data_IF_159813154442
#
_entry.id   IF_159813154442
#
_cell.length_a   1.000
_cell.length_b   1.000
_cell.length_c   1.000
_cell.angle_alpha   90.00
_cell.angle_beta   90.00
_cell.angle_gamma   90.00
#
_symmetry.space_group_name_H-M   'P 1'
#
loop_
_entity.id
_entity.type
_entity.pdbx_description
1 polymer ?
#
# COMPACT_ATOMS: atom_id res chain seq x y z
N UNK A 1 -51.43 27.67 -26.65
CA UNK A 1 -51.49 26.41 -26.20
C UNK A 1 -50.86 25.32 -26.36
N UNK A 2 -49.64 25.51 -25.54
CA UNK A 2 -48.50 24.77 -25.47
C UNK A 2 -48.28 23.34 -24.78
N UNK A 3 -48.14 22.29 -25.49
CA UNK A 3 -48.27 20.82 -25.29
C UNK A 3 -46.26 20.83 -25.36
N UNK A 4 -45.89 20.20 -23.87
CA UNK A 4 -44.54 19.48 -24.27
C UNK A 4 -44.44 18.53 -23.52
N UNK A 5 -44.44 17.09 -24.27
CA UNK A 5 -45.21 15.71 -23.50
C UNK A 5 -44.09 14.67 -23.73
N UNK A 6 -42.75 15.16 -23.58
CA UNK A 6 -41.87 14.29 -23.03
C UNK A 6 -41.56 13.82 -21.74
N UNK A 7 -41.60 13.23 -20.83
CA UNK A 7 -41.17 13.12 -19.56
C UNK A 7 -39.89 12.52 -19.41
N UNK A 8 -38.78 13.30 -19.02
CA UNK A 8 -37.45 12.70 -18.80
C UNK A 8 -37.35 11.37 -18.37
N UNK A 9 -36.78 10.40 -18.77
CA UNK A 9 -36.24 9.21 -19.13
C UNK A 9 -35.35 9.24 -17.50
N UNK A 10 -36.02 8.35 -16.67
CA UNK A 10 -35.62 8.46 -15.25
C UNK A 10 -34.23 6.99 -15.63
N UNK A 11 -33.17 7.02 -15.44
CA UNK A 11 -32.18 5.97 -15.74
C UNK A 11 -31.31 5.93 -14.46
N UNK A 12 -31.33 4.55 -14.19
CA UNK A 12 -31.05 4.28 -12.28
C UNK A 12 -29.05 4.57 -12.88
N UNK A 13 -28.58 5.28 -12.44
CA UNK A 13 -27.03 5.66 -11.94
C UNK A 13 -26.57 4.50 -11.35
N UNK A 14 -26.30 3.22 -11.64
CA UNK A 14 -25.55 2.51 -10.82
C UNK A 14 -24.26 2.88 -10.32
N UNK A 15 -24.27 3.74 -8.72
CA UNK A 15 -23.31 3.48 -8.03
C UNK A 15 -22.46 2.75 -8.03
N UNK A 16 -21.32 2.70 -8.60
CA UNK A 16 -20.41 1.35 -7.87
C UNK A 16 -20.23 1.91 -6.34
N UNK A 17 -20.55 1.04 -5.49
CA UNK A 17 -19.90 1.38 -4.02
C UNK A 17 -18.79 0.60 -4.00
N UNK A 18 -17.94 1.35 -3.92
CA UNK A 18 -16.26 0.73 -3.47
C UNK A 18 -16.67 -0.24 -1.75
N UNK A 19 -16.03 -0.95 -1.83
CA UNK A 19 -16.92 -1.66 -0.41
C UNK A 19 -15.50 -0.92 0.75
N UNK A 20 -15.52 -0.43 1.33
CA UNK A 20 -14.73 0.34 2.42
C UNK A 20 -13.98 -1.07 3.09
N UNK A 21 -12.90 -1.51 2.16
CA UNK A 21 -12.53 -3.06 2.94
C UNK A 21 -11.48 -2.22 3.83
N UNK A 22 -11.54 -3.17 4.85
CA UNK A 22 -10.56 -2.66 6.43
C UNK A 22 -9.26 -1.92 6.04
N UNK A 23 -8.95 -1.55 6.25
CA UNK A 23 -7.97 -0.51 5.97
C UNK A 23 -6.45 -1.43 6.84
N UNK A 24 -5.57 -2.05 5.70
CA UNK A 24 -4.56 -3.06 6.78
C UNK A 24 -3.54 -2.11 7.61
N UNK A 25 -3.47 -1.78 8.93
CA UNK A 25 -2.86 -1.96 9.81
C UNK A 25 -1.74 -2.45 9.88
N UNK A 26 -0.47 -1.62 9.07
CA UNK A 26 0.87 -1.90 8.90
C UNK A 26 1.07 -0.77 9.96
N UNK A 27 2.84 -1.02 10.19
CA UNK A 27 3.41 -0.12 10.72
C UNK A 27 4.49 -0.60 11.05
N UNK A 28 5.72 0.19 10.52
CA UNK A 28 7.13 0.53 10.32
C UNK A 28 8.15 1.28 11.23
N UNK A 29 8.83 0.10 12.05
CA UNK A 29 9.56 1.13 13.07
C UNK A 29 10.81 0.51 13.47
N UNK A 30 11.76 1.37 14.31
CA UNK A 30 11.92 2.37 14.01
C UNK A 30 12.15 3.36 12.65
N UNK A 31 12.01 4.82 12.55
CA UNK A 31 12.51 5.52 10.99
C UNK A 31 13.95 5.31 11.48
N UNK A 32 14.57 4.44 9.97
CA UNK A 32 15.57 3.40 10.16
C UNK A 32 16.74 4.32 10.08
N UNK A 33 17.98 4.38 11.12
CA UNK A 33 19.17 5.52 10.63
C UNK A 33 19.80 3.92 9.77
N UNK A 34 20.12 3.14 9.86
CA UNK A 34 20.71 2.16 9.46
C UNK A 34 20.04 1.13 8.31
N UNK A 35 19.00 1.21 8.29
CA UNK A 35 18.45 0.56 6.61
C UNK A 35 17.38 -0.46 7.55
N UNK A 36 17.74 -1.25 8.63
CA UNK A 36 16.88 -1.99 9.66
C UNK A 36 15.30 -1.43 10.23
N UNK A 37 14.80 -2.08 9.99
CA UNK A 37 13.17 -1.99 10.24
C UNK A 37 12.47 -2.92 10.64
N UNK A 38 11.28 -3.18 11.89
CA UNK A 38 10.63 -4.04 12.12
C UNK A 38 9.41 -4.00 11.64
N UNK A 39 8.38 -4.66 10.88
CA UNK A 39 6.78 -4.72 10.36
C UNK A 39 5.67 -5.53 11.10
N UNK A 40 5.07 -4.68 10.93
CA UNK A 40 3.98 -5.34 11.56
C UNK A 40 2.43 -5.92 10.99
N UNK A 41 1.73 -6.31 11.27
CA UNK A 41 0.42 -6.43 10.51
C UNK A 41 0.25 -7.34 9.73
N UNK A 42 1.62 -7.96 9.53
CA UNK A 42 1.84 -8.65 7.76
C UNK A 42 1.44 -10.31 7.97
N UNK A 43 0.95 -10.86 7.83
CA UNK A 43 0.44 -12.43 7.60
C UNK A 43 1.64 -13.42 7.01
N UNK A 44 1.30 -14.79 7.17
CA UNK A 44 2.79 -15.74 6.34
C UNK A 44 2.28 -15.58 5.13
N UNK A 45 1.02 -15.27 4.41
CA UNK A 45 0.72 -15.38 3.17
C UNK A 45 1.08 -14.03 2.36
N UNK A 46 1.39 -12.88 2.98
CA UNK A 46 1.36 -11.64 2.85
C UNK A 46 2.69 -11.08 1.78
N UNK A 47 2.80 -10.82 0.86
CA UNK A 47 4.21 -10.44 0.01
C UNK A 47 4.60 -9.20 0.50
N UNK A 48 5.90 -8.82 0.44
CA UNK A 48 6.34 -7.81 0.65
C UNK A 48 7.02 -7.19 0.12
N UNK A 49 7.58 -5.95 -0.44
CA UNK A 49 8.36 -5.51 -1.37
C UNK A 49 9.09 -4.52 -0.68
N UNK A 50 10.48 -3.99 -1.00
CA UNK A 50 11.14 -2.85 -0.81
C UNK A 50 11.15 -2.00 -1.92
N UNK A 51 11.06 -0.46 -1.95
CA UNK A 51 11.28 0.26 -3.16
C UNK A 51 11.89 1.35 -2.93
N UNK A 52 13.31 1.47 -3.54
CA UNK A 52 13.37 3.05 -3.51
C UNK A 52 12.79 3.93 -4.03
N UNK A 53 13.46 5.45 -3.62
CA UNK A 53 12.56 6.29 -4.28
C UNK A 53 12.41 6.31 -5.53
N UNK A 54 13.17 5.77 -7.04
CA UNK A 54 12.90 5.69 -8.28
C UNK A 54 11.67 4.28 -8.51
N UNK A 55 11.19 3.65 -7.29
CA UNK A 55 10.78 2.58 -7.67
C UNK A 55 11.40 1.12 -7.94
N UNK A 56 12.94 1.21 -8.21
CA UNK A 56 13.37 0.06 -7.97
C UNK A 56 13.56 -0.93 -6.77
N UNK A 57 13.07 -2.18 -6.78
CA UNK A 57 13.04 -3.25 -6.03
C UNK A 57 14.25 -3.50 -5.29
N UNK A 58 14.54 -3.13 -4.13
CA UNK A 58 15.48 -3.40 -3.03
C UNK A 58 15.90 -4.27 -2.63
N UNK A 59 17.10 -5.24 -2.97
CA UNK A 59 17.33 -6.31 -1.79
C UNK A 59 17.03 -6.66 -0.20
N UNK A 60 16.14 -7.29 0.26
CA UNK A 60 15.81 -7.29 1.62
C UNK A 60 16.36 -8.86 2.31
N UNK A 61 16.63 -8.63 3.35
CA UNK A 61 16.59 -9.75 4.20
C UNK A 61 15.81 -9.94 5.34
N UNK A 62 14.31 -10.80 5.22
CA UNK A 62 13.74 -10.71 6.34
C UNK A 62 13.86 -12.15 7.48
N UNK A 63 13.74 -11.32 8.76
CA UNK A 63 14.20 -12.44 9.88
C UNK A 63 13.06 -12.12 10.61
N UNK A 64 12.03 -13.32 10.80
CA UNK A 64 10.33 -12.97 11.04
C UNK A 64 9.84 -11.70 10.48
N UNK A 65 9.44 -10.95 11.55
CA UNK A 65 9.38 -9.36 11.54
C UNK A 65 10.11 -8.50 11.03
N UNK A 66 11.93 -8.78 11.09
CA UNK A 66 12.36 -7.89 10.72
C UNK A 66 12.97 -8.09 9.27
N UNK A 67 13.05 -6.55 8.79
CA UNK A 67 13.56 -6.39 7.15
C UNK A 67 14.58 -5.59 7.14
N UNK A 68 15.82 -6.22 6.84
CA UNK A 68 16.90 -5.54 6.50
C UNK A 68 17.66 -5.25 4.97
N UNK A 69 17.80 -4.05 4.63
CA UNK A 69 17.55 -3.31 3.40
C UNK A 69 19.52 -3.62 3.10
N UNK A 70 19.77 -4.91 1.58
CA UNK A 70 21.45 -5.10 2.65
C UNK A 70 22.13 -3.96 1.30
N UNK A 71 21.67 -3.21 0.52
CA UNK A 71 22.48 -2.08 -0.17
C UNK A 71 21.85 -0.97 0.45
N UNK A 72 21.32 -0.52 1.26
CA UNK A 72 21.00 0.72 1.80
C UNK A 72 21.79 1.61 2.05
N UNK A 73 20.88 2.79 0.79
CA UNK A 73 21.57 4.39 0.64
C UNK A 73 20.95 5.08 1.64
N UNK A 74 21.47 6.32 2.42
CA UNK A 74 20.74 6.91 2.63
C UNK A 74 20.22 7.76 1.66
N UNK A 75 18.26 7.86 2.15
CA UNK A 75 17.04 7.90 1.44
C UNK A 75 15.96 7.78 1.65
N UNK A 76 14.84 8.00 0.51
CA UNK A 76 12.89 7.44 1.04
C UNK A 76 13.00 5.90 0.45
N UNK A 77 12.48 5.84 1.27
CA UNK A 77 12.06 3.93 0.48
C UNK A 77 10.91 3.78 0.82
N UNK A 78 9.82 2.72 -0.01
CA UNK A 78 8.97 2.16 0.15
C UNK A 78 8.78 0.83 0.92
N UNK A 79 8.25 0.31 1.89
CA UNK A 79 7.77 -0.98 2.33
C UNK A 79 6.46 -1.53 1.32
N UNK A 80 6.04 -1.97 0.70
CA UNK A 80 4.85 -2.70 -0.02
C UNK A 80 4.26 -3.55 0.30
N UNK A 81 3.15 -3.88 0.57
CA UNK A 81 2.57 -5.26 1.31
C UNK A 81 1.41 -5.17 0.44
N UNK A 82 1.49 -6.41 0.03
CA UNK A 82 0.41 -7.17 -1.06
C UNK A 82 0.01 -8.37 -0.26
N UNK A 83 -1.30 -8.60 -0.19
CA UNK A 83 -2.12 -9.91 -0.03
C UNK A 83 -2.74 -10.54 -1.10
N UNK A 84 -3.05 -11.40 -1.20
CA UNK A 84 -3.45 -12.66 -1.94
C UNK A 84 -4.12 -12.29 -3.08
N UNK A 85 -5.36 -11.53 -2.64
CA UNK A 85 -6.35 -10.40 -3.36
C UNK A 85 -6.55 -9.22 -2.82
N UNK A 86 -5.57 -8.36 -1.61
CA UNK A 86 -6.00 -6.98 -0.82
C UNK A 86 -5.36 -6.26 -1.64
N UNK A 87 -5.58 -5.20 -1.56
CA UNK A 87 -5.00 -3.45 -1.64
C UNK A 87 -3.74 -3.92 -1.88
N UNK A 88 -2.95 -3.28 -2.60
CA UNK A 88 -1.89 -2.97 -1.98
C UNK A 88 -1.51 -2.11 -1.13
N UNK A 89 -0.98 -1.93 0.04
CA UNK A 89 -0.75 -0.92 1.49
C UNK A 89 1.12 -0.80 1.12
N UNK A 90 1.06 0.88 1.18
CA UNK A 90 2.47 1.19 1.24
C UNK A 90 2.40 1.94 2.33
N UNK A 91 4.12 1.85 2.63
CA UNK A 91 4.28 2.85 4.45
C UNK A 91 5.88 3.55 3.49
N UNK A 92 6.13 4.97 3.66
CA UNK A 92 7.53 5.64 3.67
C UNK A 92 8.17 5.49 4.98
N UNK A 93 9.64 5.25 4.53
CA UNK A 93 10.97 5.29 5.62
C UNK A 93 12.03 5.88 5.49
N UNK A 94 13.01 6.86 5.57
CA UNK A 94 14.23 7.66 5.57
C UNK A 94 15.07 6.51 6.27
N UNK A 95 16.18 6.53 5.24
CA UNK A 95 16.87 5.73 6.00
C UNK A 95 17.98 6.70 5.94
N UNK A 96 19.13 7.38 6.61
CA UNK A 96 20.22 8.10 7.16
C UNK A 96 21.24 7.99 6.82
#
# INVERSE_FOLDING_TARGET
>A
LGNCTVVSDCYFVGSTIIPARDALRISVWPNPSNGVVQVSGIGEQDRLLVKDALGQEVRIRLTGLQVELLDARPGLYFIQVQREDGPMTSLRFLVR
#
